data_IF_054734786638
#
_entry.id   IF_054734786638
#
_cell.length_a   1.000
_cell.length_b   1.000
_cell.length_c   1.000
_cell.angle_alpha   90.00
_cell.angle_beta   90.00
_cell.angle_gamma   90.00
#
_symmetry.space_group_name_H-M   'P 1'
#
loop_
_entity.id
_entity.type
_entity.pdbx_description
1 polymer ?
#
# COMPACT_ATOMS: atom_id res chain seq x y z
N UNK A 1 -17.03 -9.92 -11.22
CA UNK A 1 -16.29 -10.09 -10.40
C UNK A 1 -15.61 -9.01 -9.86
N UNK A 2 -15.06 -8.95 -8.50
CA UNK A 2 -14.45 -7.95 -7.53
C UNK A 2 -13.04 -7.92 -8.27
N UNK A 3 -12.47 -6.59 -7.91
CA UNK A 3 -11.32 -6.35 -8.25
C UNK A 3 -9.70 -7.18 -7.52
N UNK A 4 -10.50 -7.11 -6.31
CA UNK A 4 -9.90 -7.62 -4.66
C UNK A 4 -10.00 -9.08 -5.09
N UNK A 5 -11.33 -9.89 -5.03
CA UNK A 5 -11.44 -11.46 -5.66
C UNK A 5 -10.52 -12.14 -6.74
N UNK A 6 -10.07 -10.91 -7.66
CA UNK A 6 -9.95 -11.28 -8.81
C UNK A 6 -8.17 -11.40 -8.58
N UNK A 7 -7.43 -10.43 -7.95
CA UNK A 7 -6.06 -10.23 -7.48
C UNK A 7 -5.83 -11.56 -6.88
N UNK A 8 -6.40 -11.81 -5.54
CA UNK A 8 -6.45 -13.07 -4.61
C UNK A 8 -6.43 -14.41 -5.41
N UNK A 9 -7.28 -14.37 -6.45
CA UNK A 9 -7.09 -15.89 -7.17
C UNK A 9 -6.02 -15.65 -7.90
N UNK A 10 -5.56 -15.09 -8.30
CA UNK A 10 -4.35 -15.09 -9.36
C UNK A 10 -3.13 -15.08 -8.68
N UNK A 11 -3.06 -14.49 -7.46
CA UNK A 11 -1.50 -14.10 -6.81
C UNK A 11 -1.49 -14.33 -5.37
N UNK A 12 -2.70 -14.79 -4.96
CA UNK A 12 -2.92 -15.54 -3.18
C UNK A 12 -1.86 -16.73 -2.92
N UNK A 13 -1.36 -17.23 -3.46
CA UNK A 13 -0.09 -18.23 -3.02
C UNK A 13 1.30 -16.91 -2.67
N UNK A 14 1.53 -15.91 -3.40
CA UNK A 14 2.64 -14.65 -3.07
C UNK A 14 2.03 -13.89 -1.92
N UNK A 15 0.92 -13.78 -2.22
CA UNK A 15 0.14 -12.71 -1.15
C UNK A 15 0.33 -13.41 0.64
N UNK A 16 -0.03 -14.66 0.29
CA UNK A 16 0.14 -15.19 1.17
C UNK A 16 1.35 -15.44 1.74
N UNK A 17 2.47 -15.78 1.18
CA UNK A 17 3.89 -15.83 1.52
C UNK A 17 4.38 -14.51 2.08
N UNK A 18 4.35 -13.75 1.33
CA UNK A 18 4.40 -12.03 1.70
C UNK A 18 3.60 -11.42 2.93
N UNK A 19 2.51 -11.74 3.18
CA UNK A 19 2.07 -11.64 4.55
C UNK A 19 2.10 -12.35 5.80
N UNK A 20 2.77 -13.56 5.60
CA UNK A 20 3.24 -14.10 6.31
C UNK A 20 4.76 -13.85 7.00
N UNK A 21 5.50 -13.28 6.08
CA UNK A 21 7.47 -12.07 6.46
C UNK A 21 6.41 -10.69 7.05
N UNK A 22 5.92 -10.43 6.79
CA UNK A 22 5.45 -9.12 7.78
C UNK A 22 3.74 -9.28 8.21
N UNK A 23 3.97 -9.89 9.63
CA UNK A 23 2.73 -10.30 10.43
C UNK A 23 2.86 -9.28 10.91
N UNK A 24 3.59 -8.27 11.47
CA UNK A 24 2.82 -6.72 11.83
C UNK A 24 1.84 -5.81 10.85
N UNK A 25 1.39 -6.62 9.89
CA UNK A 25 0.97 -5.90 9.11
C UNK A 25 -0.81 -6.29 9.34
N UNK A 26 -0.97 -7.36 9.70
CA UNK A 26 -2.47 -8.06 10.64
C UNK A 26 -2.79 -6.70 11.48
N UNK A 27 -2.15 -6.70 12.29
CA UNK A 27 -2.56 -5.36 13.79
C UNK A 27 -3.09 -4.00 13.09
N UNK A 28 -1.94 -4.16 11.69
CA UNK A 28 -2.53 -2.28 11.26
C UNK A 28 -3.54 -2.38 10.51
N UNK A 29 -3.36 -3.55 9.71
CA UNK A 29 -4.37 -3.73 8.73
C UNK A 29 -5.74 -3.68 9.43
N UNK A 30 -6.14 -4.39 10.77
CA UNK A 30 -7.23 -4.20 12.02
C UNK A 30 -7.79 -3.24 12.26
N UNK A 31 -6.27 -2.60 12.80
CA UNK A 31 -6.63 -1.45 13.61
C UNK A 31 -7.21 0.03 12.87
N UNK A 32 -6.42 -0.06 11.01
CA UNK A 32 -7.17 1.17 10.14
C UNK A 32 -8.57 0.81 10.03
N UNK A 33 -9.17 -0.64 10.22
CA UNK A 33 -10.77 -0.88 10.45
C UNK A 33 -10.89 -1.20 8.51
N UNK A 34 -9.44 -1.79 8.22
CA UNK A 34 -10.37 -2.09 6.57
C UNK A 34 -10.57 -3.89 6.60
N UNK A 35 -11.85 -3.81 6.41
CA UNK A 35 -12.72 -5.55 6.04
C UNK A 35 -12.15 -5.88 4.88
N UNK A 36 -10.83 -6.39 4.90
CA UNK A 36 -9.98 -7.07 4.03
C UNK A 36 -8.87 -8.23 4.84
N UNK A 37 -8.88 -9.45 4.41
CA UNK A 37 -7.72 -10.14 5.07
C UNK A 37 -6.50 -9.54 4.50
N UNK A 38 -5.33 -9.63 5.39
CA UNK A 38 -3.55 -9.39 5.33
C UNK A 38 -3.20 -9.77 4.20
N UNK A 39 -3.51 -10.97 3.70
CA UNK A 39 -3.31 -11.75 2.42
C UNK A 39 -3.60 -11.19 1.43
N UNK A 40 -5.00 -10.98 1.02
CA UNK A 40 -6.11 -10.18 -0.06
C UNK A 40 -5.36 -8.84 -0.56
N UNK A 41 -5.27 -8.41 0.70
CA UNK A 41 -4.51 -6.53 0.64
C UNK A 41 -2.93 -6.65 0.40
N UNK A 42 -1.97 -7.81 0.75
CA UNK A 42 -1.11 -7.73 0.13
C UNK A 42 -0.81 -8.35 -0.68
N UNK A 43 -1.92 -8.98 -2.02
CA UNK A 43 -2.01 -9.49 -3.20
C UNK A 43 -2.54 -8.54 -3.93
N UNK A 44 -3.51 -7.59 -3.38
CA UNK A 44 -3.62 -6.02 -4.11
C UNK A 44 -2.32 -5.15 -4.56
N UNK A 45 -1.12 -5.32 -3.46
CA UNK A 45 -0.44 -4.21 -3.61
C UNK A 45 1.07 -4.61 -4.34
N UNK A 46 1.17 -6.18 -4.53
CA UNK A 46 1.94 -7.13 -4.87
C UNK A 46 1.16 -6.59 -7.06
N UNK A 47 -0.14 -6.99 -6.58
CA UNK A 47 -0.84 -6.65 -8.52
C UNK A 47 -0.07 -5.22 -8.78
N UNK A 48 -0.47 -4.60 -7.62
CA UNK A 48 -0.28 -3.06 -8.45
C UNK A 48 1.62 -2.69 -8.70
N UNK A 49 2.35 -3.75 -8.11
CA UNK A 49 3.56 -3.56 -8.13
C UNK A 49 4.09 -4.19 -9.76
N UNK A 50 3.52 -5.14 -9.85
CA UNK A 50 3.51 -5.74 -11.33
C UNK A 50 2.97 -4.77 -12.14
N UNK A 51 1.91 -4.21 -12.14
CA UNK A 51 1.60 -2.95 -13.07
C UNK A 51 2.63 -2.43 -13.07
N UNK A 52 3.02 -1.45 -12.14
CA UNK A 52 4.22 -0.79 -12.15
C UNK A 52 5.78 -0.83 -12.64
N UNK A 53 5.41 -2.12 -12.52
CA UNK A 53 7.00 -2.70 -13.21
C UNK A 53 6.51 -2.94 -14.87
N UNK A 54 5.56 -3.15 -15.50
CA UNK A 54 5.09 -2.70 -16.91
C UNK A 54 5.42 -1.70 -17.45
N UNK A 55 4.84 -0.49 -16.26
CA UNK A 55 4.95 0.83 -17.13
C UNK A 55 6.66 1.42 -16.56
N UNK A 56 7.22 0.71 -15.98
CA UNK A 56 9.06 0.91 -15.63
C UNK A 56 10.02 0.74 -16.85
N UNK A 57 9.64 -0.47 -17.76
CA UNK A 57 10.09 -1.55 -19.03
C UNK A 57 10.97 0.00 -20.07
N UNK A 58 9.79 0.79 -20.29
CA UNK A 58 10.63 1.45 -21.37
C UNK A 58 11.91 2.62 -20.59
N UNK A 59 11.73 2.93 -19.52
CA UNK A 59 12.75 3.70 -18.74
C UNK A 59 13.88 3.05 -18.57
N UNK A 60 13.98 1.31 -18.61
CA UNK A 60 14.93 0.58 -17.82
C UNK A 60 15.95 0.51 -19.27
N UNK A 61 14.81 0.28 -20.55
CA UNK A 61 15.40 0.29 -21.55
C UNK A 61 15.95 1.53 -22.12
N UNK A 62 15.54 3.04 -21.84
CA UNK A 62 16.33 4.27 -22.21
C UNK A 62 17.40 4.33 -21.38
N UNK A 63 17.40 3.65 -20.39
CA UNK A 63 19.07 4.10 -19.29
C UNK A 63 19.80 2.68 -19.80
N UNK A 64 19.43 1.37 -20.39
CA UNK A 64 20.27 0.76 -21.03
C UNK A 64 21.08 0.98 -21.92
N UNK A 65 20.32 1.71 -22.91
CA UNK A 65 20.98 1.96 -23.95
C UNK A 65 22.02 3.54 -24.21
N UNK A 66 21.42 4.12 -23.29
CA UNK A 66 21.88 5.23 -22.67
C UNK A 66 23.26 5.03 -22.26
N UNK A 67 23.35 3.76 -21.08
CA UNK A 67 24.87 3.02 -20.24
C UNK A 67 25.66 2.18 -21.80
N UNK A 68 24.79 1.59 -22.84
CA UNK A 68 25.16 0.48 -23.31
C UNK A 68 25.77 1.12 -24.47
N UNK A 69 25.58 2.26 -25.18
CA UNK A 69 25.87 2.19 -26.35
C UNK A 69 25.61 1.63 -27.52
N UNK A 70 24.58 0.67 -27.22
CA UNK A 70 23.83 0.14 -28.63
C UNK A 70 22.56 0.67 -28.81
N UNK A 71 23.03 0.70 -30.20
CA UNK A 71 21.79 1.19 -31.21
C UNK A 71 20.72 0.40 -31.38
N UNK A 72 19.70 0.66 -31.27
CA UNK A 72 18.43 -0.18 -31.08
C UNK A 72 17.87 -0.09 -32.45
N UNK A 73 17.12 -0.84 -32.92
CA UNK A 73 16.33 -0.91 -34.10
C UNK A 73 15.67 0.32 -34.14
N UNK A 74 15.10 1.43 -35.33
CA UNK A 74 15.10 2.53 -35.82
C UNK A 74 13.91 3.18 -35.16
N UNK A 75 12.52 1.47 -35.04
CA UNK A 75 11.60 2.11 -34.58
C UNK A 75 11.46 2.39 -32.92
N UNK A 76 11.75 1.76 -32.46
CA UNK A 76 11.99 2.08 -30.62
C UNK A 76 13.05 2.98 -30.37
N UNK A 77 13.61 3.40 -31.33
CA UNK A 77 14.53 4.74 -30.76
C UNK A 77 13.29 5.89 -30.70
N UNK A 78 12.51 6.32 -31.78
CA UNK A 78 11.49 6.85 -32.09
C UNK A 78 10.42 6.91 -30.91
N UNK A 79 10.33 5.67 -30.37
CA UNK A 79 9.41 5.71 -29.48
C UNK A 79 10.06 6.09 -27.62
N UNK A 80 10.95 6.37 -28.17
CA UNK A 80 12.00 6.56 -26.73
C UNK A 80 12.66 7.96 -26.41
N UNK A 81 12.70 8.80 -27.87
CA UNK A 81 13.18 9.66 -28.04
C UNK A 81 12.54 10.63 -27.22
N UNK A 82 11.28 10.64 -27.23
CA UNK A 82 10.67 11.70 -26.10
C UNK A 82 10.88 11.79 -24.23
N UNK A 83 11.20 10.11 -24.13
CA UNK A 83 11.31 9.96 -22.96
C UNK A 83 13.13 10.49 -22.62
N UNK A 84 13.73 10.55 -23.83
CA UNK A 84 14.91 11.14 -23.20
C UNK A 84 15.18 12.68 -22.81
N UNK A 85 14.08 13.44 -22.86
CA UNK A 85 13.93 14.84 -22.63
C UNK A 85 13.61 14.98 -21.42
N UNK A 86 13.49 13.78 -20.52
CA UNK A 86 13.35 14.06 -19.19
C UNK A 86 14.58 14.02 -18.09
N UNK A 87 14.57 14.76 -17.09
CA UNK A 87 15.99 14.68 -16.42
C UNK A 87 16.27 13.42 -16.02
N UNK A 88 17.97 13.47 -16.09
CA UNK A 88 18.15 11.74 -15.44
C UNK A 88 17.73 11.01 -13.93
N UNK A 89 17.40 12.02 -13.01
CA UNK A 89 16.83 11.79 -11.91
C UNK A 89 15.55 11.59 -11.96
N UNK A 90 14.89 11.73 -12.79
CA UNK A 90 13.61 11.24 -13.07
C UNK A 90 13.42 10.10 -13.10
N UNK A 91 14.37 9.93 -14.93
CA UNK A 91 14.32 8.67 -14.95
C UNK A 91 14.66 7.27 -13.88
N UNK A 92 15.57 7.79 -13.47
CA UNK A 92 16.19 6.62 -12.55
C UNK A 92 15.11 6.51 -11.34
N UNK A 93 14.06 7.50 -11.08
CA UNK A 93 13.11 7.64 -9.73
C UNK A 93 11.91 6.47 -10.66
N UNK A 94 11.58 6.66 -11.59
CA UNK A 94 10.55 5.99 -12.46
C UNK A 94 11.13 4.29 -12.71
N UNK A 95 12.24 4.07 -12.85
CA UNK A 95 12.92 2.77 -12.58
C UNK A 95 12.29 1.77 -11.77
N UNK A 96 13.16 2.86 -10.51
CA UNK A 96 12.37 2.11 -8.92
C UNK A 96 11.07 2.13 -8.65
N UNK A 97 10.03 2.71 -9.46
CA UNK A 97 8.65 2.51 -9.53
C UNK A 97 7.66 1.29 -9.05
N UNK A 98 7.98 0.13 -9.08
CA UNK A 98 7.69 -0.85 -8.48
C UNK A 98 8.17 -1.19 -7.15
N UNK A 99 9.12 -0.92 -6.92
CA UNK A 99 9.59 -0.94 -5.02
C UNK A 99 9.05 -0.06 -5.01
N UNK A 100 8.92 1.29 -5.10
CA UNK A 100 7.96 2.20 -4.39
C UNK A 100 7.15 2.02 -4.69
N UNK A 101 5.59 1.52 -5.14
CA UNK A 101 4.52 1.18 -4.89
C UNK A 101 4.17 0.29 -4.29
N UNK A 102 5.58 -0.80 -4.13
CA UNK A 102 5.33 -1.83 -2.74
C UNK A 102 5.44 -1.33 -1.52
N UNK A 103 6.58 -0.53 -1.30
CA UNK A 103 6.89 -0.25 -0.08
C UNK A 103 5.77 0.57 0.67
N UNK A 104 5.22 2.09 -0.54
CA UNK A 104 4.54 2.87 0.27
C UNK A 104 3.07 1.73 0.28
N UNK A 105 2.60 0.96 -0.38
CA UNK A 105 1.67 0.02 -0.01
C UNK A 105 1.67 -0.51 1.31
N UNK A 106 2.75 -1.39 1.85
CA UNK A 106 2.79 -1.40 3.02
C UNK A 106 2.89 -0.51 4.24
N UNK A 107 3.03 0.71 4.13
CA UNK A 107 3.56 1.79 4.99
C UNK A 107 1.69 2.37 5.11
N UNK A 108 1.16 2.39 3.94
CA UNK A 108 -0.66 3.14 3.90
C UNK A 108 -1.23 2.61 5.32
N UNK A 109 -1.41 1.52 5.23
CA UNK A 109 -2.29 0.49 6.67
C UNK A 109 -1.64 1.56 8.01
N UNK A 110 -0.30 1.88 8.19
CA UNK A 110 0.14 2.65 9.14
C UNK A 110 -0.37 3.91 9.28
N UNK A 111 -0.02 4.55 8.10
CA UNK A 111 -0.56 5.79 8.57
C UNK A 111 -2.22 5.79 8.56
N UNK A 112 -3.01 5.17 7.66
CA UNK A 112 -4.32 5.37 8.52
C UNK A 112 -4.74 4.83 9.70
N UNK A 113 -3.94 3.96 10.00
CA UNK A 113 -4.34 3.79 11.70
C UNK A 113 -3.91 4.29 12.59
N UNK A 114 -2.80 5.13 12.50
CA UNK A 114 -2.16 6.17 13.16
C UNK A 114 -3.24 6.90 13.93
N UNK A 115 -3.81 7.76 12.37
CA UNK A 115 -4.38 8.57 12.37
C UNK A 115 -6.35 8.39 13.16
N UNK A 116 -6.58 7.15 13.00
CA UNK A 116 -7.92 7.09 14.17
C UNK A 116 -7.42 6.34 15.41
N UNK A 117 -6.37 5.89 15.40
CA UNK A 117 -5.85 5.77 17.24
C UNK A 117 -5.76 6.83 17.46
N UNK A 118 -5.11 8.63 16.93
CA UNK A 118 -5.04 9.68 17.42
C UNK A 118 -6.08 9.95 17.43
N UNK A 119 -7.36 9.95 16.93
CA UNK A 119 -9.15 10.83 16.88
C UNK A 119 -9.46 9.59 18.30
N UNK A 120 -8.82 8.68 18.73
CA UNK A 120 -9.91 7.16 19.28
C UNK A 120 -8.78 8.18 20.58
N UNK A 121 -7.80 8.72 20.90
CA UNK A 121 -6.77 9.12 21.89
C UNK A 121 -7.69 10.29 22.66
N UNK A 122 -7.74 11.21 21.36
CA UNK A 122 -8.86 12.60 21.70
C UNK A 122 -10.12 11.90 22.30
N UNK A 123 -10.65 11.45 21.70
CA UNK A 123 -11.77 11.12 22.77
C UNK A 123 -12.09 10.25 23.58
N UNK A 124 -11.22 9.54 24.28
CA UNK A 124 -10.48 9.05 25.60
C UNK A 124 -10.81 9.27 26.50
N UNK A 125 -10.73 11.08 26.85
CA UNK A 125 -10.84 11.24 28.29
C UNK A 125 -12.40 11.84 28.34
N UNK A 126 -12.91 11.97 27.19
CA UNK A 126 -14.98 12.30 27.64
C UNK A 126 -15.40 11.02 27.61
N UNK A 127 -14.97 9.70 27.24
CA UNK A 127 -15.49 8.75 27.30
C UNK A 127 -15.23 8.41 28.86
N UNK A 128 -13.84 8.16 28.68
CA UNK A 128 -13.72 7.96 30.37
C UNK A 128 -14.51 8.73 31.66
N UNK A 129 -14.62 9.78 31.28
CA UNK A 129 -15.58 10.32 32.33
C UNK A 129 -16.76 10.29 32.62
N UNK A 130 -17.62 10.28 31.12
CA UNK A 130 -18.67 9.58 30.81
C UNK A 130 -18.72 7.86 31.89
N UNK A 131 -18.03 7.09 31.18
CA UNK A 131 -18.04 6.07 32.04
C UNK A 131 -18.06 5.79 33.80
N UNK A 132 -17.15 6.73 33.97
CA UNK A 132 -16.99 7.26 35.38
C UNK A 132 -18.35 7.14 36.14
N UNK A 133 -19.01 8.59 35.39
CA UNK A 133 -20.69 9.11 36.35
C UNK A 133 -21.48 8.11 35.86
N UNK A 134 -21.35 7.07 34.81
CA UNK A 134 -22.12 5.74 35.16
C UNK A 134 -21.66 4.99 36.25
N UNK A 135 -20.36 4.27 36.45
CA UNK A 135 -19.73 3.38 37.20
C UNK A 135 -20.14 3.82 38.57
N UNK A 136 -19.99 5.49 38.84
CA UNK A 136 -19.98 5.82 40.47
C UNK A 136 -21.82 6.04 40.16
N UNK A 137 -22.31 6.14 39.57
CA UNK A 137 -23.85 6.28 39.71
C UNK A 137 -24.61 4.86 40.13
N UNK A 138 -23.89 3.87 40.75
CA UNK A 138 -24.32 2.12 40.55
C UNK A 138 -25.05 1.83 39.50
N UNK A 139 -25.22 2.35 38.30
CA UNK A 139 -26.04 2.10 37.03
C UNK A 139 -24.95 0.72 36.54
N UNK A 140 -25.58 -0.62 35.71
CA UNK A 140 -24.89 -1.08 35.43
C UNK A 140 -24.84 -0.63 33.77
N UNK A 141 -23.84 -1.10 33.20
CA UNK A 141 -22.54 -0.81 32.49
C UNK A 141 -23.96 -0.32 30.60
N UNK A 142 -24.23 -1.43 30.72
CA UNK A 142 -25.55 -1.19 29.47
C UNK A 142 -26.73 -0.96 29.56
N UNK A 143 -27.35 -0.54 30.93
CA UNK A 143 -28.48 0.56 31.26
C UNK A 143 -27.95 1.58 30.88
N UNK A 144 -26.65 2.04 31.44
CA UNK A 144 -26.20 3.41 31.15
C UNK A 144 -25.66 4.02 29.46
N UNK A 145 -25.70 2.76 29.14
CA UNK A 145 -25.08 3.34 27.04
C UNK A 145 -26.18 2.97 26.45
N UNK A 146 -27.67 3.14 27.11
CA UNK A 146 -28.61 2.87 26.03
C UNK A 146 -29.49 4.49 25.92
#
# INVERSE_FOLDING_TARGET
MDLKSFCYDHFGFIGDRIASIFPWLDKWTEISGFKIHPSVYVSIIFFASILSFFASIPFILLIFVVVSGIDLPQYIMRLLYPLSFFPLPLIVFFTFLPLIVFIFGLILPIITSKNKVYDFELELPYVSAYLTVIVSSGLPLYNGLK
#
